data_IF_939203106630
#
_entry.id   IF_939203106630
#
_cell.length_a   1.000
_cell.length_b   1.000
_cell.length_c   1.000
_cell.angle_alpha   90.00
_cell.angle_beta   90.00
_cell.angle_gamma   90.00
#
_symmetry.space_group_name_H-M   'P 1'
#
loop_
_entity.id
_entity.type
_entity.pdbx_description
1 polymer ?
#
# COMPACT_ATOMS: atom_id res chain seq x y z
N UNK A 1 -7.47 -7.13 -18.76
CA UNK A 1 -6.68 -7.46 -17.37
C UNK A 1 -7.70 -6.63 -16.23
N UNK A 2 -8.01 -5.77 -16.52
CA UNK A 2 -8.96 -5.16 -15.59
C UNK A 2 -10.22 -5.28 -15.77
N UNK A 3 -11.81 -5.51 -14.81
CA UNK A 3 -12.74 -5.51 -15.39
C UNK A 3 -13.22 -4.01 -15.96
N UNK A 4 -14.46 -4.14 -16.85
CA UNK A 4 -15.59 -2.43 -16.60
C UNK A 4 -15.52 -1.43 -15.60
N UNK A 5 -15.47 -2.61 -14.29
CA UNK A 5 -15.67 -1.64 -13.35
C UNK A 5 -14.84 -1.09 -12.41
N UNK A 6 -13.59 -1.50 -12.82
CA UNK A 6 -12.38 -1.46 -11.62
C UNK A 6 -12.51 0.01 -11.84
N UNK A 7 -12.16 1.33 -12.77
CA UNK A 7 -12.09 3.08 -12.81
C UNK A 7 -13.44 3.52 -11.76
N UNK A 8 -14.56 3.05 -12.50
CA UNK A 8 -15.62 3.48 -11.36
C UNK A 8 -15.56 2.91 -10.03
N UNK A 9 -14.91 1.84 -9.40
CA UNK A 9 -14.91 1.37 -8.04
C UNK A 9 -13.86 1.88 -7.36
N UNK A 10 -13.03 2.37 -8.05
CA UNK A 10 -11.58 3.34 -7.78
C UNK A 10 -11.75 4.61 -8.02
N UNK A 11 -12.89 5.00 -8.52
CA UNK A 11 -13.86 6.32 -8.51
C UNK A 11 -14.35 6.70 -7.26
N UNK A 12 -14.70 5.83 -6.45
CA UNK A 12 -15.41 5.84 -5.25
C UNK A 12 -15.00 5.26 -4.31
N UNK A 13 -13.64 4.52 -4.53
CA UNK A 13 -12.72 4.53 -2.79
C UNK A 13 -12.24 5.99 -3.00
N UNK A 14 -11.30 6.33 -4.14
CA UNK A 14 -10.51 7.47 -3.83
C UNK A 14 -11.46 8.18 -3.24
N UNK A 15 -13.15 8.81 -3.24
CA UNK A 15 -13.34 9.59 -2.89
C UNK A 15 -13.37 10.59 -1.65
N UNK A 16 -13.29 9.50 -0.92
CA UNK A 16 -13.96 9.49 0.76
C UNK A 16 -12.18 10.22 1.15
N UNK A 17 -11.47 9.52 0.84
CA UNK A 17 -9.50 9.70 0.99
C UNK A 17 -9.58 11.50 0.22
N UNK A 18 -10.21 11.59 -1.16
CA UNK A 18 -9.69 12.59 -1.29
C UNK A 18 -10.35 14.36 -0.55
N UNK A 19 -11.71 13.45 0.11
CA UNK A 19 -12.63 14.53 0.47
C UNK A 19 -11.61 14.99 2.06
N UNK A 20 -11.41 14.08 2.87
CA UNK A 20 -11.09 14.28 3.87
C UNK A 20 -9.42 14.75 4.23
N UNK A 21 -8.68 14.85 2.51
CA UNK A 21 -7.22 14.54 2.78
C UNK A 21 -6.72 14.01 2.88
N UNK A 22 -6.79 13.31 2.55
CA UNK A 22 -5.63 11.54 3.02
C UNK A 22 -4.91 11.14 1.47
N UNK A 23 -5.65 11.24 0.66
CA UNK A 23 -5.00 11.36 -0.58
C UNK A 23 -5.19 12.07 -1.81
N UNK A 24 -4.68 12.60 -2.68
CA UNK A 24 -5.02 13.94 -3.48
C UNK A 24 -5.12 13.56 -5.18
N UNK A 25 -5.13 11.42 -5.21
CA UNK A 25 -5.28 11.17 -6.54
C UNK A 25 -6.35 10.97 -6.63
N UNK A 26 -6.88 11.81 -7.99
CA UNK A 26 -8.51 11.54 -8.36
C UNK A 26 -8.30 10.23 -9.58
N UNK A 27 -9.63 9.80 -9.80
CA UNK A 27 -9.18 8.53 -10.80
C UNK A 27 -11.03 8.91 -12.17
N UNK A 28 -10.57 9.21 -12.74
CA UNK A 28 -11.81 9.34 -14.25
C UNK A 28 -12.49 8.79 -14.75
N UNK A 29 -13.84 7.79 -14.02
CA UNK A 29 -14.05 6.40 -14.08
C UNK A 29 -14.39 6.15 -15.80
N UNK A 30 -14.10 7.43 -16.61
CA UNK A 30 -14.78 6.56 -17.73
C UNK A 30 -12.76 6.48 -18.62
N UNK A 31 -12.45 7.15 -18.09
CA UNK A 31 -11.26 6.95 -19.42
C UNK A 31 -10.01 6.38 -18.28
N UNK A 32 -10.35 5.96 -17.25
CA UNK A 32 -9.42 5.47 -16.06
C UNK A 32 -8.12 6.09 -15.71
N UNK A 33 -8.20 7.67 -16.26
CA UNK A 33 -7.24 8.73 -16.12
C UNK A 33 -7.15 9.14 -14.70
N UNK A 34 -5.97 8.97 -14.02
CA UNK A 34 -5.47 9.48 -12.65
C UNK A 34 -5.20 10.97 -12.84
N UNK A 35 -5.46 11.71 -12.04
CA UNK A 35 -5.18 13.02 -11.84
C UNK A 35 -5.03 13.94 -10.36
N UNK A 36 -4.62 15.07 -10.00
CA UNK A 36 -4.55 15.85 -8.84
C UNK A 36 -5.20 16.78 -9.59
N UNK A 37 -5.72 17.37 -8.22
CA UNK A 37 -6.71 18.93 -8.54
C UNK A 37 -5.85 20.00 -7.72
N UNK A 38 -6.01 20.97 -8.07
CA UNK A 38 -5.31 22.00 -6.49
C UNK A 38 -5.65 22.05 -5.52
N UNK A 39 -7.40 21.80 -4.96
CA UNK A 39 -7.96 21.66 -4.16
C UNK A 39 -7.60 20.53 -3.24
N UNK A 40 -7.49 19.39 -3.87
CA UNK A 40 -7.13 18.08 -3.12
C UNK A 40 -5.52 18.45 -2.39
N UNK A 41 -4.69 19.05 -3.23
CA UNK A 41 -3.70 19.07 -2.99
C UNK A 41 -3.40 19.73 -1.64
N UNK A 42 -4.46 21.06 -1.66
CA UNK A 42 -4.60 22.20 -0.52
C UNK A 42 -4.88 21.25 0.89
N UNK A 43 -5.81 20.63 0.69
CA UNK A 43 -6.45 19.82 1.77
C UNK A 43 -5.74 18.27 2.05
N UNK A 44 -4.91 18.02 1.69
CA UNK A 44 -3.56 17.18 1.72
C UNK A 44 -2.85 17.26 3.09
N UNK A 45 -2.34 19.25 2.52
CA UNK A 45 -1.51 20.16 3.38
C UNK A 45 -1.97 20.58 4.66
N UNK A 46 -2.96 20.39 4.40
CA UNK A 46 -4.21 20.87 5.90
C UNK A 46 -3.93 19.59 6.55
N UNK A 47 -4.26 18.59 6.60
CA UNK A 47 -4.88 16.97 6.94
C UNK A 47 -3.23 16.86 7.40
N UNK A 48 -2.08 16.90 6.80
CA UNK A 48 -0.27 17.08 7.43
C UNK A 48 -0.09 17.91 7.97
N UNK A 49 -0.63 19.30 8.09
CA UNK A 49 -0.54 20.55 9.60
C UNK A 49 -1.65 20.00 10.97
N UNK A 50 -2.08 19.77 10.32
CA UNK A 50 -3.58 18.65 11.32
C UNK A 50 -2.54 17.46 12.42
N UNK A 51 -2.11 16.79 11.35
CA UNK A 51 -1.45 15.22 11.87
C UNK A 51 -0.44 15.72 12.62
N UNK A 52 0.49 16.73 12.27
CA UNK A 52 1.66 17.37 13.17
C UNK A 52 1.67 17.63 14.64
N UNK A 53 -0.01 18.13 14.50
CA UNK A 53 -0.05 18.66 15.77
C UNK A 53 -0.49 17.98 16.55
N UNK A 54 -1.27 16.63 15.97
CA UNK A 54 -1.74 15.55 16.63
C UNK A 54 -0.25 14.57 17.19
N UNK A 55 0.67 14.19 16.39
CA UNK A 55 1.64 13.71 16.55
C UNK A 55 2.77 14.44 17.38
N UNK A 56 2.62 15.67 17.51
CA UNK A 56 3.17 16.27 18.49
C UNK A 56 2.61 16.38 19.50
N UNK A 57 1.87 16.09 20.19
CA UNK A 57 0.94 15.79 21.07
C UNK A 57 1.08 14.46 21.47
N UNK A 58 1.14 13.97 20.91
CA UNK A 58 0.99 11.77 21.41
C UNK A 58 2.97 12.23 21.87
N UNK A 59 3.68 12.65 20.98
CA UNK A 59 5.01 12.55 21.56
C UNK A 59 5.13 13.28 22.60
N UNK A 60 4.57 14.13 22.92
CA UNK A 60 4.90 15.39 24.25
C UNK A 60 4.37 14.06 25.07
N UNK A 61 2.87 13.68 25.23
CA UNK A 61 2.57 13.31 26.24
C UNK A 61 3.39 11.45 26.23
N UNK A 62 3.85 11.20 25.64
CA UNK A 62 4.67 9.91 25.81
C UNK A 62 6.07 10.25 26.48
N UNK A 63 6.59 11.33 26.25
CA UNK A 63 7.99 11.69 26.74
C UNK A 63 7.71 11.94 27.97
N UNK A 64 6.36 13.04 28.67
CA UNK A 64 5.79 13.07 30.14
C UNK A 64 5.65 12.42 30.69
N UNK A 65 4.81 11.13 30.43
CA UNK A 65 5.04 9.85 31.20
C UNK A 65 5.89 8.90 31.53
N UNK A 66 7.54 9.03 30.33
CA UNK A 66 8.45 8.71 30.59
C UNK A 66 9.06 9.21 31.39
N UNK A 67 9.53 10.83 31.93
CA UNK A 67 10.09 11.12 31.95
C UNK A 67 9.76 11.50 34.30
N UNK A 68 8.39 11.71 33.68
CA UNK A 68 7.59 12.40 35.17
C UNK A 68 6.73 11.36 35.81
N UNK A 69 6.26 10.49 35.05
CA UNK A 69 5.21 9.53 35.70
C UNK A 69 5.71 8.24 35.67
N UNK A 70 6.88 8.28 35.88
CA UNK A 70 7.51 6.71 36.43
C UNK A 70 8.24 5.55 34.68
N UNK A 71 7.19 6.08 33.72
CA UNK A 71 7.86 5.17 32.16
C UNK A 71 7.27 4.36 32.16
N UNK A 72 7.82 3.31 32.44
CA UNK A 72 7.82 1.77 31.79
C UNK A 72 7.14 1.16 33.17
N UNK A 73 6.53 1.82 33.97
CA UNK A 73 6.04 1.57 35.07
C UNK A 73 4.61 1.61 35.26
N UNK A 74 4.28 2.98 34.37
CA UNK A 74 2.76 3.58 33.76
C UNK A 74 1.92 2.71 33.20
N UNK A 75 1.03 2.64 33.94
CA UNK A 75 0.24 1.75 33.07
C UNK A 75 -0.31 2.03 31.56
N UNK A 76 -0.35 3.37 31.38
CA UNK A 76 -0.42 3.65 29.96
C UNK A 76 0.63 4.01 28.89
N UNK A 77 1.85 3.94 29.55
CA UNK A 77 2.98 3.66 28.87
C UNK A 77 3.02 3.54 27.70
N UNK A 78 2.62 1.91 27.13
CA UNK A 78 2.97 1.25 26.49
C UNK A 78 1.83 1.48 25.15
N UNK A 79 0.68 1.83 25.83
CA UNK A 79 -0.49 2.25 24.57
C UNK A 79 -0.05 3.40 24.30
N UNK A 80 0.80 4.67 24.99
CA UNK A 80 0.79 6.14 24.54
C UNK A 80 1.94 5.83 23.18
N UNK A 81 2.97 4.77 23.96
CA UNK A 81 4.30 4.61 22.97
C UNK A 81 3.91 4.31 21.62
N UNK A 82 3.01 3.20 21.69
CA UNK A 82 2.59 2.43 19.97
C UNK A 82 1.50 3.46 19.32
N UNK A 83 0.51 3.78 20.14
CA UNK A 83 -0.12 5.04 19.27
C UNK A 83 0.49 6.53 19.24
N UNK A 84 2.07 6.40 19.35
CA UNK A 84 2.68 7.70 18.91
C UNK A 84 3.73 7.29 17.98
N UNK A 85 4.00 5.55 18.10
CA UNK A 85 4.79 5.01 16.78
C UNK A 85 4.23 4.89 15.28
N UNK A 86 2.72 4.66 15.90
CA UNK A 86 1.93 4.39 14.69
C UNK A 86 1.39 5.90 13.58
N UNK A 87 1.12 6.82 14.78
CA UNK A 87 1.39 8.32 14.25
C UNK A 87 2.63 8.67 13.31
N UNK A 88 3.20 8.81 14.12
CA UNK A 88 4.89 9.43 13.51
C UNK A 88 5.12 8.37 11.50
N UNK A 89 4.65 7.27 11.88
CA UNK A 89 4.51 6.56 10.58
C UNK A 89 3.53 6.99 9.36
N UNK A 90 2.40 6.98 10.25
CA UNK A 90 1.64 7.98 9.21
C UNK A 90 2.12 9.18 8.45
N UNK A 91 2.30 9.71 9.38
CA UNK A 91 2.54 11.35 9.03
C UNK A 91 3.61 11.47 7.87
N UNK A 92 4.98 10.33 8.17
CA UNK A 92 5.59 9.89 7.46
C UNK A 92 4.79 9.50 6.00
N UNK A 93 3.87 8.73 5.95
CA UNK A 93 3.26 8.45 4.61
C UNK A 93 2.85 9.39 3.84
N UNK A 94 2.00 10.43 4.86
CA UNK A 94 1.63 11.17 4.29
C UNK A 94 2.38 12.75 3.99
N UNK A 95 3.24 13.06 4.13
CA UNK A 95 4.59 13.43 3.73
C UNK A 95 4.95 12.82 2.68
N UNK A 96 5.26 11.52 2.08
CA UNK A 96 5.64 10.80 1.25
C UNK A 96 4.77 11.27 0.18
N UNK A 97 3.10 10.40 0.01
CA UNK A 97 2.26 11.36 -0.23
C UNK A 97 2.10 12.80 -1.14
N UNK A 98 2.26 13.74 -0.04
CA UNK A 98 2.42 14.90 -0.54
C UNK A 98 3.72 15.25 -1.47
N UNK A 99 5.02 14.74 -1.56
CA UNK A 99 6.13 15.03 -2.29
C UNK A 99 6.11 14.22 -3.66
N UNK A 100 5.06 13.02 -3.57
CA UNK A 100 5.19 12.30 -4.87
C UNK A 100 4.25 12.16 -5.80
N UNK A 101 3.14 13.19 -5.31
CA UNK A 101 1.27 12.80 -5.73
C UNK A 101 1.53 13.02 -7.30
N UNK A 102 2.36 14.23 -7.96
CA UNK A 102 2.22 13.87 -9.55
C UNK A 102 2.78 12.67 -10.00
N UNK A 103 4.08 12.15 -9.78
CA UNK A 103 4.73 11.09 -10.07
C UNK A 103 3.86 9.70 -9.92
N UNK A 104 3.16 9.74 -8.67
CA UNK A 104 2.04 8.82 -8.61
C UNK A 104 1.23 8.62 -9.32
N UNK A 105 0.33 9.49 -9.94
CA UNK A 105 -0.44 9.92 -10.98
C UNK A 105 0.00 9.10 -12.19
N UNK A 106 1.29 9.63 -12.64
CA UNK A 106 2.05 9.53 -13.84
C UNK A 106 2.19 7.85 -13.69
N UNK A 107 2.76 7.34 -12.81
CA UNK A 107 2.94 5.75 -13.21
C UNK A 107 2.02 4.70 -13.15
N UNK A 108 0.71 5.41 -12.36
CA UNK A 108 -0.77 4.89 -12.16
C UNK A 108 -1.12 4.49 -13.32
N UNK A 109 -1.04 6.02 -14.32
CA UNK A 109 -1.39 6.30 -15.99
C UNK A 109 -0.75 5.46 -16.59
N UNK A 110 0.27 5.26 -16.83
CA UNK A 110 1.54 4.21 -17.54
C UNK A 110 1.11 2.82 -17.17
N UNK A 111 0.95 1.90 -16.14
CA UNK A 111 0.90 1.28 -15.43
C UNK A 111 -0.48 0.56 -16.20
N UNK A 112 -1.60 1.27 -15.86
CA UNK A 112 -2.87 1.00 -16.47
C UNK A 112 -2.98 1.32 -17.88
N UNK A 113 -2.30 2.54 -18.86
CA UNK A 113 -2.58 2.39 -19.51
C UNK A 113 -1.23 1.23 -20.41
N UNK A 114 -0.69 0.92 -19.98
CA UNK A 114 0.29 -0.24 -20.39
C UNK A 114 -0.52 -1.38 -20.78
N UNK A 115 -0.88 -1.64 -19.23
CA UNK A 115 -1.55 -3.16 -19.12
C UNK A 115 -3.07 -3.60 -19.86
N UNK A 116 -3.66 -2.03 -20.70
CA UNK A 116 -4.91 -1.93 -21.25
C UNK A 116 -4.15 -2.13 -22.78
N UNK A 117 -3.06 -1.54 -22.97
CA UNK A 117 -2.41 -1.87 -24.85
C UNK A 117 -2.25 -3.24 -24.32
N UNK A 118 -1.46 -4.00 -23.55
CA UNK A 118 -0.65 -5.50 -23.61
C UNK A 118 -1.79 -6.11 -23.70
N UNK A 119 -3.26 -6.30 -23.24
CA UNK A 119 -4.36 -7.05 -23.28
C UNK A 119 -4.98 -6.59 -24.82
N UNK A 120 -4.97 -5.57 -25.14
CA UNK A 120 -5.38 -5.89 -26.59
C UNK A 120 -4.70 -6.08 -27.70
N UNK A 121 -3.48 -5.85 -27.74
CA UNK A 121 -2.38 -6.04 -28.22
C UNK A 121 -1.67 -7.56 -28.30
N UNK A 122 -2.15 -8.37 -27.72
CA UNK A 122 -0.84 -9.66 -27.28
C UNK A 122 -1.76 -10.55 -26.85
N UNK A 123 -3.40 -9.97 -25.82
CA UNK A 123 -3.93 -11.19 -25.38
C UNK A 123 -5.08 -11.86 -26.89
N UNK A 124 -5.14 -13.25 -27.03
CA UNK A 124 -5.99 -13.27 -27.64
C UNK A 124 -7.45 -13.18 -27.17
N UNK A 125 -7.65 -12.59 -27.91
CA UNK A 125 -9.49 -12.36 -28.00
C UNK A 125 -10.55 -13.33 -27.58
N UNK A 126 -11.55 -13.33 -26.55
CA UNK A 126 -12.24 -14.50 -26.17
C UNK A 126 -11.85 -15.32 -25.20
N UNK A 127 -10.66 -16.04 -25.67
CA UNK A 127 -9.65 -16.96 -24.40
C UNK A 127 -9.08 -16.09 -23.24
N UNK A 128 -9.27 -14.72 -23.23
CA UNK A 128 -8.76 -13.89 -21.79
C UNK A 128 -10.51 -13.09 -22.19
N UNK A 129 -11.53 -13.57 -21.66
CA UNK A 129 -12.79 -12.53 -20.68
C UNK A 129 -12.35 -12.71 -19.48
N UNK A 130 -12.63 -11.30 -18.88
CA UNK A 130 -12.33 -10.71 -17.79
C UNK A 130 -13.43 -11.03 -16.96
N UNK A 131 -14.25 -11.60 -17.54
CA UNK A 131 -15.99 -11.82 -16.70
C UNK A 131 -16.21 -12.82 -16.79
N UNK A 132 -15.52 -14.16 -17.59
CA UNK A 132 -16.00 -15.60 -17.37
C UNK A 132 -15.25 -16.45 -16.53
N UNK A 133 -15.48 -16.69 -15.62
CA UNK A 133 -14.87 -18.27 -14.52
C UNK A 133 -14.61 -19.37 -14.82
N UNK A 134 -14.72 -19.80 -16.12
CA UNK A 134 -14.53 -20.84 -16.84
C UNK A 134 -13.04 -20.44 -17.75
N UNK A 135 -13.20 -19.25 -18.32
CA UNK A 135 -11.47 -18.97 -19.37
C UNK A 135 -10.89 -18.46 -18.84
N UNK A 136 -11.02 -17.86 -17.00
CA UNK A 136 -10.02 -17.30 -15.86
C UNK A 136 -9.37 -16.43 -16.84
N UNK A 137 -8.92 -14.95 -16.83
CA UNK A 137 -8.44 -14.35 -16.40
C UNK A 137 -9.02 -13.63 -14.64
N UNK A 138 -8.93 -14.47 -13.99
CA UNK A 138 -9.07 -14.28 -12.63
C UNK A 138 -8.76 -12.91 -11.68
N UNK A 139 -7.42 -12.41 -12.06
CA UNK A 139 -7.07 -11.27 -11.61
C UNK A 139 -7.58 -10.07 -11.44
N UNK A 140 -8.44 -9.71 -12.73
CA UNK A 140 -8.92 -8.78 -12.46
C UNK A 140 -10.47 -8.71 -11.66
N UNK A 141 -10.82 -9.66 -11.57
CA UNK A 141 -12.15 -10.06 -10.79
C UNK A 141 -11.53 -10.00 -9.14
N UNK A 142 -10.15 -10.31 -9.17
CA UNK A 142 -9.80 -10.71 -7.86
C UNK A 142 -9.28 -9.19 -7.41
N UNK A 143 -8.50 -8.25 -8.28
CA UNK A 143 -8.44 -7.06 -7.62
C UNK A 143 -9.33 -6.09 -7.25
N UNK A 144 -10.76 -6.63 -7.93
CA UNK A 144 -11.89 -5.54 -7.65
C UNK A 144 -12.48 -6.10 -6.33
N UNK A 145 -12.68 -7.46 -6.01
CA UNK A 145 -13.14 -8.27 -4.39
C UNK A 145 -12.11 -7.51 -3.72
N UNK A 146 -10.52 -7.42 -3.90
CA UNK A 146 -9.74 -7.29 -3.08
C UNK A 146 -9.70 -5.73 -2.57
N UNK A 147 -10.16 -5.06 -3.80
CA UNK A 147 -10.71 -3.46 -3.67
C UNK A 147 -11.57 -2.95 -2.71
N UNK A 148 -12.77 -3.67 -2.85
CA UNK A 148 -13.53 -4.33 -2.06
C UNK A 148 -13.60 -4.25 -0.58
N UNK A 149 -12.70 -5.61 -0.50
CA UNK A 149 -12.71 -5.79 0.79
C UNK A 149 -11.79 -5.18 1.69
N UNK A 150 -10.86 -4.35 1.00
CA UNK A 150 -10.31 -3.51 1.55
C UNK A 150 -10.77 -1.98 1.97
N UNK A 151 -11.55 -1.56 0.89
CA UNK A 151 -12.13 -0.29 1.40
C UNK A 151 -13.81 -0.88 2.46
N UNK A 152 -13.84 -2.08 2.23
CA UNK A 152 -14.98 -2.08 3.68
C UNK A 152 -14.46 -2.38 4.78
N UNK A 153 -13.04 -2.86 5.01
CA UNK A 153 -12.20 -2.85 6.60
C UNK A 153 -11.58 -1.93 7.01
N UNK A 154 -10.91 -1.02 5.97
CA UNK A 154 -10.60 0.74 6.12
C UNK A 154 -12.03 1.53 6.56
N UNK A 155 -12.87 1.39 6.23
CA UNK A 155 -14.13 2.22 6.38
C UNK A 155 -14.89 1.69 7.70
N UNK A 156 -14.59 0.36 8.33
CA UNK A 156 -15.13 0.06 9.70
C UNK A 156 -13.92 0.14 10.68
N UNK A 157 -13.00 0.45 10.59
CA UNK A 157 -11.59 0.59 11.27
C UNK A 157 -11.49 1.53 11.60
N UNK A 158 -11.75 3.14 11.37
CA UNK A 158 -11.90 4.23 11.97
C UNK A 158 -12.62 4.47 12.95
N UNK A 159 -13.51 3.53 13.08
CA UNK A 159 -14.58 3.94 14.27
C UNK A 159 -14.23 2.85 15.40
N UNK A 160 -13.15 2.23 15.56
CA UNK A 160 -12.64 1.69 16.53
C UNK A 160 -12.10 2.59 17.35
N UNK A 161 -10.81 3.25 16.82
CA UNK A 161 -10.42 4.42 17.75
C UNK A 161 -11.52 5.22 18.29
N UNK A 162 -12.81 5.56 17.92
CA UNK A 162 -13.96 6.23 18.79
C UNK A 162 -14.49 5.67 19.30
N UNK A 163 -14.84 4.94 19.27
CA UNK A 163 -15.36 3.72 20.29
C UNK A 163 -14.39 3.40 21.65
N UNK A 164 -13.09 3.70 21.25
CA UNK A 164 -12.39 3.51 22.61
C UNK A 164 -12.23 4.86 22.71
N UNK A 165 -12.31 5.66 22.61
CA UNK A 165 -12.10 6.97 22.92
C UNK A 165 -13.34 7.13 23.67
N UNK A 166 -14.49 6.64 23.30
CA UNK A 166 -15.60 6.99 23.61
C UNK A 166 -15.88 6.15 25.39
N UNK A 167 -15.26 4.82 25.22
CA UNK A 167 -14.96 3.76 26.41
C UNK A 167 -14.34 4.02 27.57
N UNK A 168 -13.01 4.85 26.78
CA UNK A 168 -11.71 5.01 28.01
C UNK A 168 -11.31 6.76 27.75
N UNK A 169 -12.13 7.42 27.63
CA UNK A 169 -11.99 8.78 27.61
C UNK A 169 -10.45 9.46 28.42
N UNK A 170 -10.61 8.92 29.87
CA UNK A 170 -9.42 9.39 30.81
C UNK A 170 -7.70 9.35 30.36
N UNK A 171 -7.72 8.24 29.03
CA UNK A 171 -6.68 7.99 28.66
C UNK A 171 -5.50 9.06 28.14
N UNK A 172 -4.68 8.75 29.09
CA UNK A 172 -3.57 10.08 28.72
C UNK A 172 -2.97 10.17 27.82
N UNK A 173 -3.39 9.58 26.25
CA UNK A 173 -3.04 10.19 25.12
C UNK A 173 -3.73 11.10 24.08
N UNK A 174 -4.96 11.20 24.90
CA UNK A 174 -6.21 11.93 24.28
C UNK A 174 -6.02 13.87 24.96
N UNK A 175 -5.67 14.24 24.16
CA UNK A 175 -6.08 16.02 23.97
C UNK A 175 -6.75 16.35 25.39
N UNK A 176 -8.01 16.41 25.27
CA UNK A 176 -8.84 16.67 26.49
C UNK A 176 -8.27 16.43 27.92
N UNK A 177 -6.96 15.40 28.03
CA UNK A 177 -6.17 15.00 29.51
C UNK A 177 -5.20 15.99 29.38
N UNK A 178 -5.41 16.82 28.74
CA UNK A 178 -4.59 18.33 28.86
C UNK A 178 -5.07 19.57 29.52
N UNK A 179 -6.57 19.65 29.75
CA UNK A 179 -7.04 20.47 29.79
C UNK A 179 -7.46 20.65 31.44
N UNK A 180 -8.08 21.51 32.15
CA UNK A 180 -8.28 21.34 33.41
C UNK A 180 -9.85 20.28 33.63
N UNK A 181 -9.63 19.75 34.99
CA UNK A 181 -10.53 18.74 34.95
C UNK A 181 -12.17 19.21 34.80
N UNK A 182 -12.28 20.22 35.09
CA UNK A 182 -13.47 21.12 34.80
C UNK A 182 -14.21 21.05 33.19
N UNK A 183 -13.18 21.60 32.41
CA UNK A 183 -13.33 21.19 30.54
C UNK A 183 -13.09 19.71 30.56
N UNK A 184 -12.65 19.02 30.85
CA UNK A 184 -12.34 17.51 30.70
C UNK A 184 -14.14 17.07 30.45
N UNK A 185 -15.06 16.95 31.50
CA UNK A 185 -16.31 16.73 31.58
C UNK A 185 -17.42 18.08 30.64
N UNK A 186 -16.74 19.06 29.80
CA UNK A 186 -17.61 19.78 29.49
C UNK A 186 -18.03 18.98 28.15
N UNK A 187 -19.57 18.76 27.77
CA UNK A 187 -20.18 18.20 26.98
C UNK A 187 -19.60 18.80 24.94
N UNK A 188 -18.98 20.14 25.15
CA UNK A 188 -19.18 20.47 24.02
C UNK A 188 -17.59 20.31 23.74
N UNK A 189 -16.68 20.28 24.50
CA UNK A 189 -15.15 19.40 24.70
C UNK A 189 -15.27 18.34 24.44
N UNK A 190 -16.29 17.55 24.99
CA UNK A 190 -15.81 16.07 24.89
C UNK A 190 -16.57 15.37 23.11
N UNK A 191 -17.76 16.05 22.63
CA UNK A 191 -18.30 15.77 21.65
C UNK A 191 -17.07 16.31 20.47
N UNK A 192 -16.64 17.34 20.62
CA UNK A 192 -15.63 18.02 19.71
C UNK A 192 -14.17 17.01 19.63
N UNK A 193 -14.15 16.72 20.77
CA UNK A 193 -12.93 15.83 20.79
C UNK A 193 -13.02 14.15 19.93
N UNK A 194 -14.45 13.83 20.33
CA UNK A 194 -15.11 12.59 19.08
C UNK A 194 -15.27 12.90 17.89
N UNK A 195 -15.35 13.90 17.49
CA UNK A 195 -15.32 14.41 16.05
C UNK A 195 -13.73 14.54 15.39
N UNK A 196 -12.85 15.19 16.02
CA UNK A 196 -11.73 15.75 15.91
C UNK A 196 -10.90 13.67 15.92
N UNK A 197 -10.98 12.95 16.81
CA UNK A 197 -10.25 11.78 17.05
C UNK A 197 -10.84 11.19 15.47
N UNK A 198 -12.42 11.45 15.51
CA UNK A 198 -12.97 10.30 13.87
C UNK A 198 -12.31 10.92 12.72
N UNK A 199 -12.18 12.32 12.63
CA UNK A 199 -11.57 12.82 11.78
C UNK A 199 -9.79 12.44 11.15
N UNK A 200 -9.33 12.54 12.59
CA UNK A 200 -8.28 12.15 12.36
C UNK A 200 -7.81 10.15 11.53
N UNK A 201 -8.47 9.82 12.37
CA UNK A 201 -8.37 8.20 12.35
C UNK A 201 -8.98 7.69 10.87
N UNK A 202 -10.08 8.78 10.39
CA UNK A 202 -10.15 8.62 9.24
C UNK A 202 -9.20 8.76 8.42
N UNK A 203 -8.65 9.79 8.20
CA UNK A 203 -6.86 10.14 7.66
C UNK A 203 -6.27 9.44 7.61
N UNK A 204 -5.96 8.46 8.53
CA UNK A 204 -5.16 7.16 8.51
C UNK A 204 -5.76 6.24 7.99
N UNK A 205 -6.32 5.69 8.67
CA UNK A 205 -7.22 4.18 7.42
C UNK A 205 -7.34 4.46 6.16
N UNK A 206 -7.81 5.52 5.69
CA UNK A 206 -7.75 5.84 3.96
C UNK A 206 -7.04 6.15 3.09
N UNK A 207 -5.76 6.82 4.08
CA UNK A 207 -4.29 6.56 3.67
C UNK A 207 -3.55 5.44 3.43
N UNK A 208 -3.84 4.19 4.08
CA UNK A 208 -3.15 3.36 3.96
C UNK A 208 -4.15 2.54 3.08
N UNK A 209 -5.63 2.79 2.84
CA UNK A 209 -6.46 2.45 2.21
C UNK A 209 -5.99 2.15 0.67
N UNK A 210 -5.86 3.89 0.53
CA UNK A 210 -5.02 4.39 -0.88
C UNK A 210 -3.55 3.78 -1.05
N UNK A 211 -3.17 3.40 -0.31
CA UNK A 211 -1.73 3.47 -0.75
C UNK A 211 -1.75 1.41 -0.88
N UNK A 212 -2.33 0.86 -0.45
CA UNK A 212 -2.49 -0.86 -0.80
C UNK A 212 -3.34 -0.93 -2.21
N UNK A 213 -4.31 0.02 -2.20
CA UNK A 213 -4.60 0.22 -3.73
C UNK A 213 -3.51 -0.03 -4.81
N UNK A 214 -3.37 1.27 -4.78
CA UNK A 214 -1.92 1.43 -5.57
C UNK A 214 -0.91 0.17 -5.70
N UNK A 215 -0.69 -0.25 -4.58
CA UNK A 215 0.68 -1.49 -4.30
C UNK A 215 -0.41 -2.73 -5.10
N UNK A 216 -1.59 -2.78 -4.61
CA UNK A 216 -2.80 -3.66 -5.14
C UNK A 216 -2.50 -3.73 -7.45
N UNK A 217 -2.56 -2.93 -7.52
CA UNK A 217 -2.77 -2.30 -8.43
C UNK A 217 -1.45 -2.64 -9.33
N UNK A 218 -0.46 -2.22 -8.85
CA UNK A 218 0.87 -2.83 -9.73
C UNK A 218 1.32 -4.34 -9.40
N UNK A 219 1.33 -4.58 -8.32
CA UNK A 219 1.11 -6.33 -7.75
C UNK A 219 0.27 -7.16 -8.93
N UNK A 220 -0.65 -6.90 -9.02
CA UNK A 220 -1.99 -7.81 -9.96
C UNK A 220 -1.47 -8.15 -11.04
N UNK A 221 -1.53 -6.28 -11.78
CA UNK A 221 -1.08 -5.99 -13.44
C UNK A 221 0.47 -6.77 -13.67
N UNK A 222 1.43 -6.43 -13.09
CA UNK A 222 2.56 -7.07 -13.28
C UNK A 222 2.38 -8.34 -13.53
N UNK A 223 1.95 -8.53 -11.84
CA UNK A 223 2.12 -10.26 -12.31
C UNK A 223 1.17 -10.97 -13.31
N UNK A 224 0.08 -10.41 -13.48
CA UNK A 224 -0.72 -10.81 -14.62
C UNK A 224 0.15 -10.54 -16.20
N UNK A 225 0.97 -9.68 -16.35
CA UNK A 225 1.89 -9.31 -17.74
C UNK A 225 2.52 -10.35 -17.23
N UNK A 226 3.73 -11.10 -16.15
CA UNK A 226 4.85 -11.83 -16.47
C UNK A 226 4.59 -13.07 -16.47
N UNK A 227 3.26 -13.69 -15.35
CA UNK A 227 3.20 -15.05 -15.60
C UNK A 227 1.65 -15.19 -17.00
N UNK A 228 1.22 -14.84 -17.50
CA UNK A 228 0.04 -14.84 -18.23
C UNK A 228 0.79 -14.54 -20.19
N UNK A 229 1.56 -13.45 -20.11
CA UNK A 229 1.97 -12.95 -21.04
C UNK A 229 3.59 -13.29 -21.28
N UNK A 230 4.68 -12.41 -20.82
CA UNK A 230 5.79 -12.78 -20.70
C UNK A 230 6.39 -14.38 -20.64
N UNK A 231 5.96 -15.10 -19.36
CA UNK A 231 6.17 -16.31 -19.41
C UNK A 231 5.70 -17.33 -20.26
N UNK A 232 7.13 -18.12 -21.16
CA UNK A 232 7.24 -19.14 -21.84
C UNK A 232 7.10 -20.31 -21.07
N UNK A 233 6.35 -21.56 -21.65
CA UNK A 233 5.78 -22.58 -21.05
C UNK A 233 5.45 -23.34 -22.42
N UNK A 234 6.84 -24.42 -22.58
CA UNK A 234 7.11 -25.34 -23.66
C UNK A 234 5.63 -26.31 -23.39
N UNK A 235 4.54 -27.07 -24.18
CA UNK A 235 3.67 -27.76 -24.42
C UNK A 235 2.32 -27.35 -23.78
N UNK A 236 2.15 -26.32 -23.55
CA UNK A 236 0.62 -25.34 -23.28
C UNK A 236 0.03 -24.53 -24.48
N UNK A 237 -1.16 -24.56 -24.71
CA UNK A 237 -2.15 -23.51 -25.22
C UNK A 237 -1.07 -22.50 -24.64
N UNK A 238 -0.81 -21.14 -25.29
CA UNK A 238 -0.45 -19.82 -25.31
C UNK A 238 -2.12 -19.19 -25.19
N UNK A 239 -2.23 -17.78 -23.91
CA UNK A 239 -3.05 -17.27 -24.32
C UNK A 239 -3.02 -16.36 -24.82
N UNK A 240 -1.61 -15.94 -25.27
CA UNK A 240 -1.34 -14.64 -26.56
C UNK A 240 -0.94 -15.06 -27.83
N UNK A 241 -1.21 -14.03 -28.49
CA UNK A 241 -0.41 -13.94 -30.17
C UNK A 241 0.67 -14.70 -29.80
N UNK A 242 1.02 -15.32 -31.21
CA UNK A 242 2.38 -15.85 -31.47
C UNK A 242 3.35 -14.55 -31.67
N UNK A 243 3.40 -13.38 -32.07
CA UNK A 243 3.91 -12.49 -32.70
C UNK A 243 4.31 -11.85 -31.02
N UNK A 244 3.74 -11.94 -29.62
CA UNK A 244 4.19 -11.29 -28.85
C UNK A 244 5.82 -12.12 -28.23
N UNK A 245 5.75 -13.70 -29.05
CA UNK A 245 6.91 -14.31 -28.55
C UNK A 245 8.48 -14.03 -29.43
N UNK A 246 8.18 -12.75 -30.24
CA UNK A 246 9.04 -13.07 -31.47
C UNK A 246 10.16 -12.30 -30.31
N UNK A 247 11.46 -12.29 -30.74
CA UNK A 247 12.80 -12.06 -29.52
C UNK A 247 12.38 -9.95 -29.31
N UNK A 248 11.99 -9.68 -30.31
CA UNK A 248 12.13 -8.00 -30.29
C UNK A 248 10.59 -7.85 -29.19
N UNK A 249 9.54 -8.27 -29.30
CA UNK A 249 8.43 -7.76 -28.99
C UNK A 249 8.76 -8.22 -27.08
N UNK A 250 9.04 -9.84 -27.40
CA UNK A 250 9.12 -10.18 -26.13
C UNK A 250 10.09 -9.09 -25.30
N UNK A 251 11.05 -8.65 -25.54
CA UNK A 251 12.40 -7.76 -24.87
C UNK A 251 11.56 -6.71 -24.66
N UNK A 252 11.18 -5.87 -25.70
CA UNK A 252 10.76 -4.52 -25.83
C UNK A 252 9.41 -4.50 -24.45
N UNK A 253 8.54 -5.66 -24.42
CA UNK A 253 7.50 -5.49 -23.50
C UNK A 253 7.91 -5.66 -22.14
N UNK A 254 9.02 -6.45 -21.67
CA UNK A 254 9.44 -7.19 -20.76
C UNK A 254 10.25 -5.55 -19.84
N UNK A 255 11.02 -4.54 -21.30
CA UNK A 255 11.76 -3.45 -20.80
C UNK A 255 10.79 -2.32 -20.90
N UNK A 256 9.77 -2.51 -20.90
CA UNK A 256 8.68 -1.17 -20.98
C UNK A 256 8.07 -1.45 -19.58
N UNK A 257 7.70 -2.98 -19.22
CA UNK A 257 7.29 -2.93 -17.70
C UNK A 257 8.48 -2.53 -16.82
N UNK A 258 9.70 -3.04 -16.98
CA UNK A 258 11.24 -2.69 -16.23
C UNK A 258 11.10 -1.29 -16.09
N UNK A 259 10.63 -1.06 -16.86
CA UNK A 259 10.97 1.13 -16.62
C UNK A 259 9.85 1.53 -15.80
N UNK A 260 8.83 1.12 -16.17
CA UNK A 260 7.69 1.56 -15.39
C UNK A 260 8.27 1.08 -13.57
N UNK A 261 8.26 -0.04 -13.57
CA UNK A 261 8.67 -0.61 -11.69
C UNK A 261 10.09 -0.01 -11.66
N UNK A 262 10.74 0.57 -12.33
CA UNK A 262 12.06 1.57 -11.86
C UNK A 262 11.32 2.60 -11.83
N UNK A 263 10.44 3.31 -12.07
CA UNK A 263 10.13 4.62 -11.42
C UNK A 263 8.86 4.03 -10.07
N UNK A 264 8.54 3.21 -10.42
CA UNK A 264 8.06 3.11 -8.95
C UNK A 264 8.91 2.87 -7.73
N UNK A 265 10.29 2.38 -8.16
CA UNK A 265 11.09 2.38 -7.22
C UNK A 265 12.42 3.74 -6.96
N UNK A 266 12.02 4.07 -7.81
CA UNK A 266 12.25 5.93 -7.89
C UNK A 266 11.11 6.96 -6.99
N UNK A 267 10.24 6.45 -6.92
CA UNK A 267 8.94 6.94 -5.97
C UNK A 267 9.16 6.44 -4.47
N UNK A 268 9.30 4.79 -4.25
CA UNK A 268 9.04 4.81 -2.99
C UNK A 268 10.07 3.68 -2.87
N UNK A 269 11.06 3.32 -3.27
CA UNK A 269 12.45 2.29 -2.82
C UNK A 269 13.13 2.61 -1.87
N UNK A 270 13.56 4.09 -0.88
CA UNK A 270 13.83 4.78 -0.46
C UNK A 270 12.80 4.60 0.77
N UNK A 271 11.32 4.83 0.67
CA UNK A 271 11.29 4.95 1.83
C UNK A 271 9.94 3.46 2.22
N UNK A 272 9.84 2.41 1.14
CA UNK A 272 10.09 1.16 1.75
C UNK A 272 11.04 0.36 2.39
N UNK A 273 12.10 1.43 2.45
CA UNK A 273 13.25 0.85 3.49
C UNK A 273 12.99 1.90 4.88
N UNK A 274 12.37 3.11 5.20
CA UNK A 274 12.55 3.78 5.89
C UNK A 274 11.25 2.82 6.84
N UNK A 275 9.76 2.27 6.00
CA UNK A 275 8.87 1.71 6.12
C UNK A 275 9.17 0.33 6.56
N UNK A 276 10.20 -0.32 6.52
CA UNK A 276 10.79 -1.38 6.73
C UNK A 276 11.09 -1.22 8.39
N UNK A 277 11.90 -1.06 8.58
CA UNK A 277 12.50 -0.23 9.97
C UNK A 277 11.67 0.22 10.54
N UNK A 278 10.89 0.74 10.25
CA UNK A 278 9.67 1.24 11.03
C UNK A 278 8.58 -0.34 12.01
N UNK A 279 8.41 -0.71 10.96
CA UNK A 279 7.33 -1.72 11.12
C UNK A 279 7.84 -2.83 12.20
N UNK A 280 9.36 -2.81 11.55
CA UNK A 280 9.85 -4.14 12.27
C UNK A 280 10.12 -3.75 13.51
N UNK A 281 10.77 -2.70 13.73
CA UNK A 281 10.62 -1.33 15.58
C UNK A 281 9.18 -1.62 15.93
N UNK A 282 8.34 -1.46 15.16
CA UNK A 282 7.24 -1.04 16.13
C UNK A 282 6.47 -2.88 16.48
N UNK A 283 6.40 -3.94 15.66
CA UNK A 283 6.37 -5.02 16.07
C UNK A 283 7.15 -6.22 17.31
N UNK A 284 8.46 -5.40 16.54
CA UNK A 284 9.42 -5.69 18.27
C UNK A 284 9.06 -4.78 19.28
N UNK A 285 8.39 -3.63 19.40
CA UNK A 285 8.14 -2.92 20.46
C UNK A 285 7.03 -3.78 21.31
N UNK A 286 6.04 -4.24 20.37
CA UNK A 286 4.96 -4.99 20.81
C UNK A 286 5.31 -6.05 21.44
N UNK A 287 6.07 -6.78 20.86
CA UNK A 287 6.30 -8.28 21.34
C UNK A 287 6.92 -7.89 22.34
N UNK A 288 7.89 -7.59 22.83
CA UNK A 288 8.88 -6.70 23.68
C UNK A 288 8.43 -6.60 25.02
N UNK A 289 7.23 -5.49 24.89
CA UNK A 289 6.14 -4.72 25.73
C UNK A 289 5.03 -5.84 26.77
N UNK A 290 5.07 -6.78 25.69
CA UNK A 290 3.92 -7.94 25.79
C UNK A 290 4.80 -9.13 26.94
N UNK A 291 5.86 -9.11 26.05
CA UNK A 291 6.92 -10.49 26.94
C UNK A 291 7.39 -10.22 28.66
N UNK A 292 7.81 -8.72 28.24
CA UNK A 292 8.88 -8.56 29.65
C UNK A 292 7.96 -7.84 30.58
N UNK A 293 6.40 -6.99 30.05
CA UNK A 293 5.65 -6.20 31.24
C UNK A 293 4.63 -6.86 31.36
N UNK A 294 4.12 -8.63 30.91
CA UNK A 294 3.06 -9.31 31.05
C UNK A 294 2.10 -8.84 32.30
N UNK A 295 2.63 -9.31 33.57
CA UNK A 295 2.07 -9.12 34.88
C UNK A 295 1.97 -7.61 35.26
N UNK A 296 2.18 -6.67 34.79
CA UNK A 296 2.23 -5.29 34.48
C UNK A 296 1.56 -4.58 33.47
N UNK A 297 1.09 -4.84 32.97
CA UNK A 297 -0.04 -4.63 31.86
C UNK A 297 -1.17 -5.27 32.24
N UNK A 298 -1.97 -3.98 31.97
CA UNK A 298 -3.85 -4.56 32.14
C UNK A 298 -4.29 -5.64 30.95
N UNK A 299 -5.03 -6.17 31.09
CA UNK A 299 -5.13 -7.38 29.61
C UNK A 299 -5.73 -6.75 28.66
N UNK A 300 -6.36 -5.78 28.52
CA UNK A 300 -6.54 -4.88 27.29
C UNK A 300 -5.44 -4.31 26.83
N UNK A 301 -4.50 -4.24 27.49
CA UNK A 301 -3.26 -3.46 26.75
C UNK A 301 -2.68 -4.49 26.28
N UNK A 302 -2.75 -6.00 26.44
CA UNK A 302 -1.64 -6.60 26.43
C UNK A 302 -2.26 -7.42 25.19
N UNK A 303 -3.49 -7.54 25.11
CA UNK A 303 -4.44 -7.64 23.82
C UNK A 303 -3.74 -6.88 22.87
N UNK A 304 -4.29 -5.68 23.28
CA UNK A 304 -3.69 -4.69 21.64
C UNK A 304 -3.36 -4.52 21.56
N UNK A 305 -2.04 -4.52 22.58
CA UNK A 305 -0.37 -4.84 21.53
C UNK A 305 -0.11 -6.31 20.46
N UNK A 306 -0.67 -7.31 20.99
CA UNK A 306 -0.81 -8.68 20.44
C UNK A 306 -1.25 -8.39 18.87
N UNK A 307 -2.99 -8.01 19.10
CA UNK A 307 -3.49 -8.12 18.11
C UNK A 307 -2.36 -6.51 16.60
N UNK A 308 -2.11 -5.54 17.12
CA UNK A 308 -0.92 -4.66 16.71
C UNK A 308 -0.14 -5.39 16.14
N UNK A 309 0.40 -6.22 16.82
CA UNK A 309 1.44 -6.68 16.43
C UNK A 309 1.59 -8.10 14.92
N UNK A 310 0.26 -8.33 14.84
CA UNK A 310 -0.24 -8.88 13.96
C UNK A 310 -0.77 -8.34 12.57
N UNK A 311 -1.53 -7.34 12.67
CA UNK A 311 -1.88 -6.49 11.86
C UNK A 311 -0.54 -5.49 11.49
N UNK A 312 0.12 -5.55 11.84
CA UNK A 312 1.53 -4.79 11.13
C UNK A 312 2.09 -5.87 10.47
N UNK A 313 2.70 -7.17 10.81
CA UNK A 313 3.09 -7.70 10.54
C UNK A 313 2.61 -8.72 9.38
N UNK A 314 1.37 -9.24 9.76
CA UNK A 314 0.76 -9.54 8.42
C UNK A 314 0.49 -9.06 6.91
N UNK A 315 -0.12 -7.37 6.65
CA UNK A 315 0.23 -6.96 5.74
C UNK A 315 1.43 -6.92 5.25
N UNK A 316 2.56 -6.90 5.76
CA UNK A 316 4.25 -6.06 5.85
C UNK A 316 4.58 -7.34 5.11
N UNK A 317 4.47 -8.86 6.04
CA UNK A 317 4.89 -9.71 5.59
C UNK A 317 4.36 -10.77 4.02
N UNK A 318 3.43 -9.92 3.86
CA UNK A 318 2.39 -10.51 2.71
C UNK A 318 3.14 -9.50 1.34
N UNK A 319 3.28 -7.91 1.73
CA UNK A 319 3.50 -7.15 0.95
C UNK A 319 4.96 -7.73 0.36
N UNK A 320 6.14 -8.18 1.51
CA UNK A 320 7.21 -8.39 1.30
C UNK A 320 7.22 -9.84 0.39
N UNK A 321 6.56 -10.62 0.66
CA UNK A 321 6.40 -12.21 0.09
C UNK A 321 5.83 -12.27 -1.91
N UNK A 322 4.83 -11.10 -1.66
CA UNK A 322 4.53 -11.20 -3.53
C UNK A 322 5.40 -9.97 -4.04
N UNK A 323 6.40 -9.17 -3.47
CA UNK A 323 7.32 -8.63 -3.86
C UNK A 323 8.31 -9.72 -4.20
N UNK A 324 9.01 -10.36 -3.42
CA UNK A 324 10.07 -11.56 -3.58
C UNK A 324 9.37 -12.88 -4.03
N UNK A 325 8.53 -13.13 -4.74
CA UNK A 325 6.95 -13.78 -5.54
C UNK A 325 7.65 -13.30 -6.94
N UNK A 326 7.12 -12.06 -7.10
CA UNK A 326 7.10 -11.27 -8.35
C UNK A 326 8.88 -11.22 -8.77
N UNK A 327 10.07 -10.79 -8.33
CA UNK A 327 10.97 -10.84 -8.34
C UNK A 327 11.42 -12.31 -9.22
N UNK A 328 10.83 -13.36 -8.11
CA UNK A 328 11.01 -14.88 -8.38
C UNK A 328 10.79 -14.69 -9.92
N UNK A 329 9.26 -14.66 -9.75
CA UNK A 329 8.65 -14.95 -11.40
C UNK A 329 9.13 -14.18 -13.00
N UNK A 330 9.66 -12.81 -12.67
CA UNK A 330 10.83 -12.29 -13.28
C UNK A 330 11.85 -12.76 -13.74
N UNK A 331 12.64 -13.74 -13.31
CA UNK A 331 13.73 -14.52 -12.92
C UNK A 331 13.11 -15.49 -13.82
N UNK A 332 12.28 -16.20 -13.97
CA UNK A 332 11.65 -17.65 -14.44
C UNK A 332 11.44 -17.36 -16.09
N UNK A 333 10.71 -15.68 -15.86
CA UNK A 333 10.37 -15.72 -17.03
C UNK A 333 11.52 -14.95 -18.09
N UNK A 334 12.44 -14.70 -17.31
CA UNK A 334 13.61 -14.55 -18.50
C UNK A 334 14.41 -15.88 -18.66
N UNK A 335 14.36 -16.97 -17.93
CA UNK A 335 15.20 -18.07 -17.75
C UNK A 335 14.12 -19.05 -19.06
N UNK A 336 12.56 -18.99 -18.73
CA UNK A 336 11.51 -19.00 -19.55
C UNK A 336 12.29 -19.22 -21.10
N UNK A 337 12.43 -17.68 -21.64
CA UNK A 337 13.00 -17.23 -22.87
C UNK A 337 13.77 -18.34 -23.77
N UNK A 338 14.91 -19.38 -22.69
CA UNK A 338 15.58 -20.15 -23.56
C UNK A 338 15.11 -21.02 -24.49
N UNK A 339 13.80 -21.40 -24.35
CA UNK A 339 13.05 -22.20 -24.85
C UNK A 339 13.02 -21.49 -26.50
N UNK A 340 12.48 -20.12 -27.04
CA UNK A 340 11.85 -19.81 -27.79
C UNK A 340 12.60 -20.38 -28.97
N UNK A 341 12.14 -20.35 -30.25
CA UNK A 341 12.68 -21.04 -31.33
C UNK A 341 12.87 -19.61 -32.10
N UNK A 342 13.79 -19.22 -32.12
CA UNK A 342 14.37 -18.52 -33.13
C UNK A 342 14.77 -18.99 -34.62
N UNK A 343 14.61 -18.13 -35.70
CA UNK A 343 14.16 -18.29 -36.89
C UNK A 343 15.78 -18.79 -37.62
N UNK A 344 17.15 -18.44 -37.17
CA UNK A 344 17.82 -18.61 -37.74
C UNK A 344 19.32 -18.34 -36.07
N UNK A 345 20.08 -18.76 -36.61
CA UNK A 345 21.29 -18.62 -35.77
C UNK A 345 21.77 -17.48 -34.76
N UNK A 346 21.57 -16.14 -35.53
CA UNK A 346 22.13 -14.97 -35.49
C UNK A 346 20.76 -14.40 -34.65
N UNK A 347 19.76 -14.67 -34.96
CA UNK A 347 18.69 -13.81 -34.21
C UNK A 347 18.56 -14.58 -32.33
N UNK A 348 19.28 -15.47 -32.32
CA UNK A 348 19.50 -16.45 -30.69
C UNK A 348 20.38 -16.03 -30.35
N UNK A 349 21.94 -15.77 -31.25
CA UNK A 349 22.94 -14.57 -30.83
C UNK A 349 22.86 -13.83 -30.32
N UNK A 350 22.08 -12.75 -30.71
CA UNK A 350 21.08 -11.77 -30.45
C UNK A 350 20.02 -11.14 -29.26
N UNK A 351 18.88 -12.10 -29.41
CA UNK A 351 18.15 -12.83 -28.60
C UNK A 351 18.96 -12.85 -27.36
N UNK A 352 19.54 -14.20 -27.04
CA UNK A 352 20.44 -14.65 -25.84
C UNK A 352 21.40 -13.44 -25.41
N UNK A 353 22.39 -12.51 -25.93
CA UNK A 353 22.50 -11.11 -25.30
C UNK A 353 22.04 -10.20 -24.93
N UNK A 354 20.58 -10.12 -25.56
CA UNK A 354 19.88 -9.07 -24.95
C UNK A 354 18.91 -9.52 -23.78
N UNK A 355 18.30 -10.91 -23.81
CA UNK A 355 18.15 -11.32 -22.29
C UNK A 355 18.99 -11.27 -21.43
N UNK A 356 20.13 -11.76 -21.83
CA UNK A 356 21.34 -11.29 -20.64
C UNK A 356 21.52 -10.30 -19.72
N UNK A 357 20.80 -9.34 -20.78
CA UNK A 357 21.23 -7.70 -20.69
C UNK A 357 19.83 -7.16 -19.68
N UNK A 358 18.91 -7.59 -19.77
CA UNK A 358 17.13 -7.89 -19.23
C UNK A 358 17.49 -8.45 -17.52
N UNK A 359 17.43 -7.45 -16.75
CA UNK A 359 17.54 -7.39 -15.43
C UNK A 359 16.35 -7.89 -14.97
N UNK A 360 16.00 -8.95 -13.95
CA UNK A 360 14.92 -9.45 -13.33
C UNK A 360 14.35 -7.82 -12.44
N UNK A 361 13.06 -7.56 -12.43
CA UNK A 361 12.19 -7.00 -11.85
C UNK A 361 11.90 -6.82 -10.55
N UNK A 362 12.84 -5.54 -9.97
CA UNK A 362 13.01 -5.85 -8.17
C UNK A 362 12.39 -4.58 -7.78
N UNK A 363 11.44 -4.79 -6.66
CA UNK A 363 10.33 -4.14 -5.90
C UNK A 363 11.39 -3.14 -4.56
N UNK A 364 11.61 -1.96 -4.42
CA UNK A 364 12.32 -1.41 -3.39
C UNK A 364 13.68 -0.94 -3.30
N UNK A 365 14.52 -0.39 -2.56
CA UNK A 365 15.79 0.25 -2.81
C UNK A 365 16.44 -0.61 -3.01
N UNK A 366 17.67 -0.23 -4.57
CA UNK A 366 19.04 -1.08 -4.91
C UNK A 366 19.87 -1.46 -4.15
N UNK A 367 20.25 -2.64 -4.16
CA UNK A 367 21.14 -2.39 -2.75
C UNK A 367 20.64 -3.29 -1.63
N UNK A 368 19.42 -3.04 -1.33
CA UNK A 368 19.05 -3.63 -0.26
C UNK A 368 17.85 -4.52 -0.19
N UNK A 369 17.10 -4.55 -1.12
CA UNK A 369 15.96 -5.46 -0.89
C UNK A 369 15.83 -6.51 -1.96
N UNK A 370 17.47 -6.99 -2.37
CA UNK A 370 17.64 -7.86 -3.60
C UNK A 370 17.54 -9.28 -3.38
#
# INVERSE_FOLDING_TARGET
MYTKYLFKLLSYIFYIPNLIGAQPVHVYSKTGLFYTLSKSRRRLFSSITIFITVVSCFVIRTCEIWWNKGGNRHPYYHVCYALTFVAVIELVCLIQMYWSRNEVCVVLNQMTRYSLRFEHIWMIQGQYNPIALRSKPLPGIVLDICCILLAASCNSLFWTNTAYYCSFPDTSIFHVTLLPIEWQNWYPVYYGHVLFLTYYTTIVYESLLSNAIIALIFAVSGYTILSSGLYFKSGKRYKTYRSLHYGYNLIHEFISLQLIFKQINYIYGIWLLAIHGLFGQFALFCNYSVIKYWDQLNPMTRILLIVWSFVVQIPWTSFLHVAGNFFQLSQRTLKSWKGIKCRNVLERKYFSKARKACRPIIVGADGVFT
#
